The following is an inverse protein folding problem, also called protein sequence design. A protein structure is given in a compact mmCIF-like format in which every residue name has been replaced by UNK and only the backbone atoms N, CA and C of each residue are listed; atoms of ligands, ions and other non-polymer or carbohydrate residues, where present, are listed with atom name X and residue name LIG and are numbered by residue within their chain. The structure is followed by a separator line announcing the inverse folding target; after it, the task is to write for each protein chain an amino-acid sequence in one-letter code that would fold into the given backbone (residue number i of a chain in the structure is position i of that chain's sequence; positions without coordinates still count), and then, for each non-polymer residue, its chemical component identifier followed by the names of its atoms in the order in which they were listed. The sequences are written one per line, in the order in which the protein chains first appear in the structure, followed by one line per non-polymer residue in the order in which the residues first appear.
data_IF_598867455267
#
_entry.id   IF_598867455267
#
_cell.length_a   1.000
_cell.length_b   1.000
_cell.length_c   1.000
_cell.angle_alpha   90.00
_cell.angle_beta   90.00
_cell.angle_gamma   90.00
#
_symmetry.space_group_name_H-M   'P 1'
#
loop_
_entity.id
_entity.type
_entity.pdbx_description
1 polymer ?
#
# COMPACT_ATOMS: atom_id res chain seq x y z
N UNK A 1 14.68 19.82 9.75
CA UNK A 1 15.73 18.59 10.26
C UNK A 1 14.77 17.38 9.80
N UNK A 2 14.32 16.73 9.30
CA UNK A 2 13.85 15.60 8.93
C UNK A 2 14.54 14.60 7.93
N UNK A 3 15.91 13.97 8.09
CA UNK A 3 16.55 13.56 6.88
C UNK A 3 16.63 12.10 7.05
N UNK A 4 15.35 11.12 8.09
CA UNK A 4 15.75 9.50 8.09
C UNK A 4 14.34 9.60 7.15
N UNK A 5 13.30 9.78 6.90
CA UNK A 5 13.11 9.50 5.92
C UNK A 5 12.49 8.92 5.00
N UNK A 6 13.56 9.78 3.96
CA UNK A 6 13.89 9.67 2.35
C UNK A 6 14.76 8.41 3.01
N UNK A 7 15.81 8.33 3.48
CA UNK A 7 16.39 6.84 3.62
C UNK A 7 15.36 5.67 3.90
N UNK A 8 14.63 5.39 4.72
CA UNK A 8 13.51 4.30 4.85
C UNK A 8 12.80 4.04 3.26
N UNK A 9 12.28 5.46 2.44
CA UNK A 9 11.53 4.87 1.52
C UNK A 9 12.62 4.50 0.15
N UNK A 10 14.06 5.05 0.32
CA UNK A 10 14.91 4.61 -0.78
C UNK A 10 15.33 3.04 -0.53
N UNK A 11 15.74 3.08 0.63
CA UNK A 11 15.76 1.25 1.12
C UNK A 11 14.63 0.26 0.82
N UNK A 12 13.18 0.39 0.94
CA UNK A 12 11.85 0.13 0.45
C UNK A 12 12.70 -0.41 -1.33
N UNK A 13 12.35 0.85 -1.77
CA UNK A 13 12.99 0.58 -3.05
C UNK A 13 14.00 -0.18 -3.44
N UNK A 14 15.00 -0.70 -3.12
CA UNK A 14 15.94 -1.22 -3.29
C UNK A 14 16.13 -2.78 -3.44
N UNK A 15 14.87 -3.10 -2.05
CA UNK A 15 14.80 -4.59 -1.69
C UNK A 15 14.04 -5.12 -2.89
N UNK A 16 13.24 -4.18 -3.30
CA UNK A 16 12.42 -5.01 -4.85
C UNK A 16 13.03 -5.47 -6.19
N UNK A 17 14.21 -4.15 -6.06
CA UNK A 17 14.76 -4.11 -7.60
C UNK A 17 16.27 -5.94 -7.27
N UNK A 18 16.85 -5.72 -6.21
CA UNK A 18 17.56 -6.80 -6.11
C UNK A 18 17.42 -8.83 -6.43
N UNK A 19 15.91 -8.92 -6.46
CA UNK A 19 15.40 -10.38 -6.24
C UNK A 19 15.67 -11.01 -7.82
N UNK A 20 15.82 -10.33 -8.77
CA UNK A 20 16.10 -11.43 -9.64
C UNK A 20 17.61 -11.83 -10.24
N UNK A 21 17.95 -12.76 -9.34
CA UNK A 21 19.10 -13.69 -9.89
C UNK A 21 18.75 -14.59 -10.98
N UNK A 22 19.00 -14.66 -12.18
CA UNK A 22 19.29 -15.62 -12.92
C UNK A 22 21.01 -16.83 -12.61
N UNK A 23 20.65 -18.04 -11.46
CA UNK A 23 21.56 -18.38 -11.44
C UNK A 23 21.71 -19.51 -12.87
N UNK A 24 22.91 -19.96 -13.72
CA UNK A 24 22.85 -20.71 -14.35
C UNK A 24 23.68 -21.56 -13.71
N UNK A 25 23.42 -22.78 -13.49
CA UNK A 25 24.04 -23.94 -13.04
C UNK A 25 24.11 -24.61 -14.37
N UNK A 26 25.32 -24.84 -14.27
CA UNK A 26 25.87 -25.58 -15.80
C UNK A 26 25.38 -27.26 -16.17
N UNK A 27 24.44 -26.63 -16.99
CA UNK A 27 23.12 -27.39 -17.90
C UNK A 27 22.08 -27.37 -17.72
N UNK A 28 21.38 -26.58 -16.48
CA UNK A 28 19.80 -26.70 -16.35
C UNK A 28 19.44 -25.07 -16.15
N UNK A 29 18.91 -24.42 -17.37
CA UNK A 29 17.97 -22.81 -17.16
C UNK A 29 17.15 -22.89 -16.08
N UNK A 30 17.60 -22.35 -14.93
CA UNK A 30 16.78 -21.88 -13.92
C UNK A 30 15.98 -20.93 -13.73
N UNK A 31 14.55 -20.88 -14.10
CA UNK A 31 13.62 -19.73 -13.90
C UNK A 31 13.17 -19.40 -13.06
N UNK A 32 12.89 -18.44 -12.33
CA UNK A 32 12.18 -18.28 -11.27
C UNK A 32 11.02 -17.14 -11.71
N UNK A 33 10.23 -17.56 -12.15
CA UNK A 33 8.31 -17.43 -12.20
C UNK A 33 8.30 -16.63 -11.37
N UNK A 34 7.95 -15.22 -11.02
CA UNK A 34 6.93 -14.81 -10.14
C UNK A 34 5.40 -14.98 -9.60
N UNK A 35 5.12 -15.60 -8.68
CA UNK A 35 4.25 -16.04 -8.18
C UNK A 35 2.93 -14.79 -8.48
N UNK A 36 1.86 -15.49 -9.55
CA UNK A 36 0.70 -14.67 -9.91
C UNK A 36 -0.12 -14.37 -8.51
N UNK A 37 -0.65 -13.15 -7.76
CA UNK A 37 -1.66 -13.21 -6.87
C UNK A 37 -3.11 -13.35 -7.94
N UNK A 38 -3.70 -14.42 -7.19
CA UNK A 38 -5.45 -14.03 -7.25
C UNK A 38 -5.68 -12.84 -7.98
N UNK A 39 -6.69 -12.61 -8.95
CA UNK A 39 -7.81 -11.83 -9.12
C UNK A 39 -8.52 -11.15 -8.13
N UNK A 40 -9.00 -12.05 -6.80
CA UNK A 40 -9.74 -11.80 -5.30
C UNK A 40 -8.72 -11.04 -4.83
N UNK A 41 -7.28 -11.79 -4.52
CA UNK A 41 -6.48 -10.88 -3.21
C UNK A 41 -6.23 -9.64 -4.16
N UNK A 42 -6.14 -9.26 -5.27
CA UNK A 42 -6.09 -8.08 -5.54
C UNK A 42 -7.04 -6.98 -6.28
N UNK A 43 -8.26 -7.29 -6.07
CA UNK A 43 -9.57 -7.20 -5.38
C UNK A 43 -9.56 -6.81 -3.83
N UNK A 44 -9.37 -7.36 -3.29
CA UNK A 44 -9.15 -6.97 -1.65
C UNK A 44 -8.75 -5.87 -1.59
N UNK A 45 -7.40 -6.30 -1.48
CA UNK A 45 -6.44 -4.99 -1.33
C UNK A 45 -6.84 -3.98 -1.82
N UNK A 46 -6.99 -3.62 -2.88
CA UNK A 46 -7.38 -2.46 -3.66
C UNK A 46 -8.31 -2.00 -3.09
N UNK A 47 -9.51 -2.62 -2.33
CA UNK A 47 -10.61 -2.35 -1.88
C UNK A 47 -10.36 -1.30 -0.35
N UNK A 48 -9.29 -2.15 0.11
CA UNK A 48 -8.98 -1.79 1.59
C UNK A 48 -7.94 -0.53 1.40
N UNK A 49 -7.19 -0.61 0.51
CA UNK A 49 -6.25 0.55 0.24
C UNK A 49 -7.07 1.51 -0.28
N UNK A 50 -8.29 1.50 -1.08
CA UNK A 50 -9.24 2.59 -2.01
C UNK A 50 -9.66 3.25 -0.38
N UNK A 51 -10.71 2.13 0.54
CA UNK A 51 -11.26 2.86 2.05
C UNK A 51 -10.23 3.47 2.40
N UNK A 52 -9.07 3.06 2.64
CA UNK A 52 -8.17 3.52 3.51
C UNK A 52 -7.58 5.11 2.98
N UNK A 53 -7.22 5.27 1.66
CA UNK A 53 -7.60 6.53 1.11
C UNK A 53 -8.67 7.84 1.23
N UNK A 54 -9.52 6.85 0.84
CA UNK A 54 -10.95 7.89 1.14
C UNK A 54 -11.39 8.22 2.43
N UNK A 55 -11.44 7.29 3.42
CA UNK A 55 -11.19 7.92 4.87
C UNK A 55 -9.83 8.83 5.50
N UNK A 56 -8.77 8.77 4.92
CA UNK A 56 -7.92 9.83 5.07
C UNK A 56 -7.93 10.76 4.34
N UNK A 57 -8.76 11.21 3.28
CA UNK A 57 -9.29 12.16 2.72
C UNK A 57 -10.35 12.87 3.72
N UNK A 58 -11.14 12.19 3.74
CA UNK A 58 -12.30 12.77 4.97
C UNK A 58 -11.33 13.52 5.71
N UNK A 59 -10.85 12.99 6.41
CA UNK A 59 -10.00 13.14 7.67
C UNK A 59 -9.05 14.73 7.50
N UNK A 60 -8.70 14.50 6.49
CA UNK A 60 -8.35 15.99 5.72
C UNK A 60 -9.32 16.94 5.72
N UNK A 61 -10.07 16.48 5.01
CA UNK A 61 -11.23 17.53 5.06
C UNK A 61 -11.63 17.72 6.65
N UNK A 62 -11.77 17.58 7.02
CA UNK A 62 -12.43 17.68 8.65
C UNK A 62 -11.51 18.66 9.50
N UNK A 63 -9.90 18.38 8.73
CA UNK A 63 -9.11 18.76 9.46
C UNK A 63 -8.89 20.14 8.93
N UNK A 64 -9.12 20.72 7.80
CA UNK A 64 -8.87 22.21 7.63
C UNK A 64 -10.21 22.92 7.44
N UNK A 65 -11.49 22.14 7.53
CA UNK A 65 -12.23 23.16 8.45
C UNK A 65 -12.20 23.48 9.97
N UNK A 66 -11.57 22.19 10.79
CA UNK A 66 -11.37 23.04 11.96
C UNK A 66 -10.49 24.08 11.85
N UNK A 67 -9.27 23.94 10.77
CA UNK A 67 -8.47 25.16 10.29
C UNK A 67 -9.13 26.65 10.57
N UNK A 68 -9.71 26.59 9.84
CA UNK A 68 -10.77 27.72 9.43
C UNK A 68 -11.30 28.31 10.60
N UNK A 69 -12.36 27.09 10.92
CA UNK A 69 -12.86 28.11 12.32
C UNK A 69 -12.01 28.24 13.45
N UNK A 70 -10.91 27.34 13.19
CA UNK A 70 -9.63 28.05 14.76
C UNK A 70 -9.41 29.38 14.44
N UNK A 71 -8.90 29.80 12.90
CA UNK A 71 -8.51 31.08 12.52
C UNK A 71 -9.19 32.20 12.64
N UNK A 72 -11.10 31.74 12.37
CA UNK A 72 -11.68 32.79 12.25
C UNK A 72 -11.96 33.41 14.16
N UNK A 73 -11.47 32.73 14.62
CA UNK A 73 -11.95 32.65 16.37
C UNK A 73 -10.08 33.65 16.98
N UNK A 74 -9.07 33.10 16.07
CA UNK A 74 -7.67 33.40 16.56
C UNK A 74 -7.69 34.78 16.66
N UNK A 75 -7.99 35.32 17.15
CA UNK A 75 -7.37 37.10 17.49
C UNK A 75 -6.11 37.59 17.42
N UNK A 76 -5.48 37.56 16.19
CA UNK A 76 -3.95 37.89 16.19
C UNK A 76 -4.10 38.94 17.68
N UNK A 77 -4.66 39.93 18.16
CA UNK A 77 -4.32 41.34 19.14
C UNK A 77 -5.56 40.60 19.83
N UNK A 78 -5.45 41.16 21.24
CA UNK A 78 -6.13 40.81 22.21
C UNK A 78 -7.32 42.47 21.89
N UNK A 79 -8.36 42.04 21.81
CA UNK A 79 -9.66 42.75 21.20
C UNK A 79 -10.61 43.55 22.46
N UNK A 80 -10.38 42.87 23.67
CA UNK A 80 -11.04 43.26 24.51
C UNK A 80 -12.68 43.73 24.98
N UNK A 81 -13.34 42.84 24.45
CA UNK A 81 -14.46 42.06 23.79
C UNK A 81 -14.90 41.02 24.34
N UNK A 82 -15.57 41.09 25.20
CA UNK A 82 -16.45 40.00 26.30
C UNK A 82 -16.76 38.75 25.45
N UNK A 83 -16.32 37.68 26.04
CA UNK A 83 -16.50 36.13 25.13
C UNK A 83 -18.25 35.76 24.92
N UNK A 84 -18.31 35.88 23.63
CA UNK A 84 -19.86 35.93 23.21
C UNK A 84 -20.44 34.43 23.29
N UNK A 85 -21.97 33.98 23.12
CA UNK A 85 -22.40 32.91 22.72
C UNK A 85 -21.78 32.20 21.21
N UNK A 86 -21.51 32.90 19.95
CA UNK A 86 -21.35 32.68 18.81
C UNK A 86 -20.07 32.22 19.11
N UNK A 87 -18.79 33.22 19.78
CA UNK A 87 -17.16 32.28 19.86
C UNK A 87 -17.49 31.30 20.69
N UNK A 88 -18.54 30.56 21.81
CA UNK A 88 -19.06 29.61 22.20
C UNK A 88 -18.89 28.12 21.15
N UNK A 89 -19.78 28.61 20.18
CA UNK A 89 -20.05 27.92 19.33
C UNK A 89 -19.21 27.53 18.09
N UNK A 90 -18.29 28.54 17.70
CA UNK A 90 -17.50 28.50 17.12
C UNK A 90 -16.25 27.55 17.37
N UNK A 91 -16.10 27.75 18.78
CA UNK A 91 -14.98 26.88 19.62
C UNK A 91 -15.52 25.44 19.49
N UNK A 92 -17.06 24.78 20.05
CA UNK A 92 -17.63 23.49 19.70
C UNK A 92 -17.41 23.54 18.24
N UNK A 93 -17.65 23.92 17.06
CA UNK A 93 -17.80 23.27 15.59
C UNK A 93 -15.75 23.09 15.91
N UNK A 94 -15.13 23.85 15.98
CA UNK A 94 -13.68 23.41 15.69
C UNK A 94 -13.52 22.14 16.80
N UNK A 95 -13.56 22.05 17.76
CA UNK A 95 -13.66 20.64 18.42
C UNK A 95 -14.47 19.53 17.79
N UNK A 96 -15.42 19.99 17.55
CA UNK A 96 -15.88 18.77 16.61
C UNK A 96 -15.43 18.37 15.60
N UNK A 97 -15.09 19.08 14.77
CA UNK A 97 -14.60 18.98 13.55
C UNK A 97 -13.24 18.08 13.78
N UNK A 98 -12.24 18.78 14.38
CA UNK A 98 -10.90 17.77 15.03
C UNK A 98 -10.93 16.64 15.54
N UNK A 99 -12.40 16.70 15.95
CA UNK A 99 -12.60 15.18 16.62
C UNK A 99 -12.64 13.97 15.39
N UNK A 100 -13.32 14.71 14.43
CA UNK A 100 -14.17 13.90 13.30
C UNK A 100 -12.51 13.52 12.64
N UNK A 101 -11.73 14.79 12.41
CA UNK A 101 -10.37 14.56 11.80
C UNK A 101 -9.29 13.24 12.16
N UNK A 102 -9.18 13.22 13.86
CA UNK A 102 -8.56 12.65 14.20
C UNK A 102 -9.04 11.23 14.13
N UNK A 103 -10.08 11.38 13.99
CA UNK A 103 -10.96 9.66 13.63
C UNK A 103 -10.98 9.20 12.25
N UNK A 104 -10.93 10.49 11.76
CA UNK A 104 -10.51 9.69 9.67
C UNK A 104 -9.27 9.56 9.49
N UNK A 105 -8.17 10.18 10.45
CA UNK A 105 -6.69 10.08 9.85
C UNK A 105 -6.51 8.64 10.67
N UNK A 106 -6.68 8.29 11.75
CA UNK A 106 -6.84 7.05 12.60
C UNK A 106 -7.30 5.66 11.69
N UNK A 107 -8.74 5.91 11.76
CA UNK A 107 -8.90 4.62 10.16
C UNK A 107 -8.78 4.85 9.36
N UNK A 108 -7.73 5.89 8.44
CA UNK A 108 -7.39 5.57 6.81
C UNK A 108 -6.04 5.29 6.97
N UNK A 109 -5.27 5.53 8.17
CA UNK A 109 -3.98 5.26 8.45
C UNK A 109 -3.65 3.63 9.18
N UNK A 110 -4.64 2.89 9.62
CA UNK A 110 -4.89 2.02 10.12
C UNK A 110 -4.97 1.09 9.19
N UNK A 111 -6.01 1.55 8.22
CA UNK A 111 -6.72 0.19 6.59
C UNK A 111 -5.22 0.82 5.75
N UNK A 112 -4.86 1.87 5.40
CA UNK A 112 -3.32 1.70 4.30
C UNK A 112 -2.26 1.05 5.03
N UNK A 113 -2.03 1.18 6.51
CA UNK A 113 -0.73 -0.09 7.12
C UNK A 113 -1.57 -1.10 6.97
N UNK A 114 -2.47 -1.67 7.65
CA UNK A 114 -3.05 -2.67 7.19
C UNK A 114 -2.74 -3.55 5.64
N UNK A 115 -3.24 -2.73 5.14
CA UNK A 115 -3.49 -2.80 3.51
C UNK A 115 -1.79 -3.64 3.37
N UNK A 116 -0.77 -2.73 3.46
CA UNK A 116 0.45 -2.88 3.45
C UNK A 116 1.24 -4.17 3.95
N UNK A 117 1.06 -4.47 5.18
CA UNK A 117 1.31 -5.24 6.27
C UNK A 117 0.38 -6.70 5.13
N UNK A 118 -0.66 -6.21 4.99
CA UNK A 118 -1.77 -7.71 4.76
C UNK A 118 -0.92 -8.32 2.75
N UNK A 119 -0.78 -7.27 2.06
CA UNK A 119 0.12 -7.20 1.02
C UNK A 119 1.54 -7.94 0.64
N UNK A 120 2.45 -7.86 2.08
CA UNK A 120 3.72 -8.56 2.35
C UNK A 120 3.38 -9.68 2.89
N UNK A 121 2.91 -10.19 3.50
CA UNK A 121 2.01 -11.44 3.95
C UNK A 121 1.82 -12.29 3.36
N UNK A 122 0.96 -11.94 2.34
CA UNK A 122 0.56 -12.52 1.29
C UNK A 122 0.88 -12.67 -0.27
N UNK A 123 2.42 -12.53 -0.43
CA UNK A 123 3.18 -12.39 -1.03
C UNK A 123 3.05 -14.24 -1.88
N UNK A 124 2.87 -13.95 -3.16
CA UNK A 124 2.52 -15.55 -3.81
C UNK A 124 4.15 -16.01 -3.84
N UNK A 125 4.59 -16.97 -3.00
CA UNK A 125 5.86 -17.67 -3.35
C UNK A 125 6.09 -18.18 -5.26
N UNK A 126 7.36 -17.52 -5.31
CA UNK A 126 7.87 -17.85 -6.42
C UNK A 126 7.62 -19.29 -6.52
N UNK A 127 7.83 -19.86 -8.22
CA UNK A 127 7.39 -20.96 -8.65
C UNK A 127 8.69 -21.31 -9.03
N UNK A 128 9.90 -22.22 -8.61
CA UNK A 128 11.13 -22.80 -10.08
C UNK A 128 10.51 -23.60 -11.14
N UNK A 129 10.68 -22.81 -12.53
CA UNK A 129 10.91 -23.31 -13.91
C UNK A 129 12.54 -24.57 -13.71
N UNK A 130 12.27 -24.71 -13.75
CA UNK A 130 13.99 -25.83 -14.38
C UNK A 130 13.48 -26.38 -15.89
N UNK A 131 14.12 -25.93 -16.65
CA UNK A 131 14.32 -26.48 -18.19
C UNK A 131 15.17 -27.03 -18.35
N UNK A 132 15.16 -28.29 -18.62
CA UNK A 132 16.06 -29.47 -18.63
C UNK A 132 16.30 -29.08 -20.12
N UNK A 133 17.83 -28.88 -21.07
CA UNK A 133 17.72 -29.45 -22.42
C UNK A 133 18.21 -30.67 -22.32
N UNK A 134 17.25 -31.73 -22.56
CA UNK A 134 17.60 -32.96 -23.29
C UNK A 134 18.34 -32.95 -24.45
N UNK A 135 19.25 -33.91 -25.12
CA UNK A 135 20.13 -33.66 -26.30
C UNK A 135 19.12 -34.47 -27.09
N UNK A 136 18.67 -33.80 -27.84
CA UNK A 136 17.91 -34.66 -29.39
C UNK A 136 17.10 -35.37 -28.94
N UNK A 137 16.12 -35.34 -28.12
CA UNK A 137 14.89 -35.76 -27.76
C UNK A 137 13.80 -34.38 -27.59
N UNK A 138 12.22 -34.44 -27.77
CA UNK A 138 11.95 -33.51 -27.75
C UNK A 138 11.39 -32.97 -26.26
N UNK A 139 12.05 -31.78 -26.08
CA UNK A 139 11.98 -30.95 -24.82
C UNK A 139 10.62 -31.30 -23.82
N UNK A 140 11.25 -32.15 -22.78
CA UNK A 140 9.99 -32.95 -22.06
C UNK A 140 9.70 -32.16 -20.20
N UNK A 141 8.81 -30.92 -20.40
CA UNK A 141 8.44 -30.00 -18.82
C UNK A 141 7.48 -31.32 -18.49
N UNK A 142 8.51 -31.48 -17.18
CA UNK A 142 7.99 -32.42 -15.65
C UNK A 142 7.28 -31.44 -14.81
N UNK A 143 6.42 -31.39 -14.69
CA UNK A 143 5.92 -30.71 -13.39
C UNK A 143 6.20 -31.22 -12.01
N UNK A 144 7.29 -30.67 -11.48
CA UNK A 144 7.44 -30.33 -10.04
C UNK A 144 5.69 -30.24 -9.36
N UNK A 145 5.82 -30.72 -8.32
CA UNK A 145 4.57 -30.76 -7.56
C UNK A 145 4.34 -29.65 -6.77
N UNK A 146 2.96 -29.07 -7.66
CA UNK A 146 2.68 -27.73 -6.24
C UNK A 146 2.60 -26.79 -8.07
N UNK A 147 3.77 -26.81 -9.24
CA UNK A 147 3.80 -26.19 -10.25
C UNK A 147 2.43 -25.91 -11.52
N UNK A 148 1.97 -24.75 -12.20
CA UNK A 148 1.01 -24.41 -12.63
C UNK A 148 1.75 -24.63 -14.58
N UNK A 149 0.92 -25.86 -14.94
CA UNK A 149 1.21 -25.63 -16.93
C UNK A 149 0.71 -24.60 -17.32
N UNK A 150 2.03 -23.75 -18.01
CA UNK A 150 2.20 -22.83 -19.03
C UNK A 150 2.80 -23.87 -20.49
N UNK A 151 1.54 -24.97 -20.35
CA UNK A 151 1.50 -25.49 -21.79
C UNK A 151 0.57 -25.19 -22.65
N UNK A 152 1.18 -23.85 -23.76
CA UNK A 152 0.32 -23.36 -24.71
C UNK A 152 0.53 -24.34 -25.96
N UNK A 153 0.11 -25.78 -26.20
CA UNK A 153 0.24 -26.18 -27.45
C UNK A 153 -0.30 -25.68 -28.67
N UNK A 154 0.39 -24.47 -29.23
CA UNK A 154 -0.33 -24.13 -30.68
C UNK A 154 0.12 -25.22 -31.55
N UNK A 155 -0.85 -25.45 -32.15
CA UNK A 155 -0.44 -26.67 -33.43
C UNK A 155 -1.11 -25.72 -34.44
N UNK A 156 -0.07 -25.48 -35.76
CA UNK A 156 -0.77 -24.91 -36.98
C UNK A 156 -1.50 -25.84 -37.87
#
# INVERSE_FOLDING_TARGET
MIPRLSQLVTAICLLGLLASRVHAEKGDIVIDIPGERSPENKLLLGGIAGAGFLAGALGAYFHFDSRSASDDVAADSYTGQAWTREDEELVDRADRSRSRAIIGYSVGGALLVGAAIYYIVTEPKSETAVIRPHGRGSPTVSPTEGGALLGGMWSF
#
